data_IF_240357769957
#
_entry.id   IF_240357769957
#
_cell.length_a   1.000
_cell.length_b   1.000
_cell.length_c   1.000
_cell.angle_alpha   90.00
_cell.angle_beta   90.00
_cell.angle_gamma   90.00
#
_symmetry.space_group_name_H-M   'P 1'
#
loop_
_entity.id
_entity.type
_entity.pdbx_description
1 polymer ?
#
# COMPACT_ATOMS: atom_id res chain seq x y z
N UNK A 1 -45.99 -15.97 -38.84
CA UNK A 1 -45.41 -16.47 -37.35
C UNK A 1 -46.05 -17.95 -37.33
N UNK A 2 -45.46 -18.78 -37.26
CA UNK A 2 -45.77 -20.70 -36.86
C UNK A 2 -46.25 -20.77 -35.36
N UNK A 3 -47.10 -21.81 -35.11
CA UNK A 3 -47.27 -21.85 -33.74
C UNK A 3 -46.30 -22.90 -32.72
N UNK A 4 -45.26 -23.39 -33.70
CA UNK A 4 -43.60 -23.77 -32.66
C UNK A 4 -43.09 -22.56 -32.54
N UNK A 5 -42.80 -21.37 -32.92
CA UNK A 5 -42.45 -20.11 -32.81
C UNK A 5 -42.92 -18.96 -31.81
N UNK A 6 -44.42 -19.53 -31.85
CA UNK A 6 -44.95 -18.61 -30.74
C UNK A 6 -45.07 -18.94 -29.33
N UNK A 7 -45.16 -20.81 -29.45
CA UNK A 7 -44.72 -21.46 -28.21
C UNK A 7 -43.77 -20.78 -27.51
N UNK A 8 -42.45 -21.18 -28.35
CA UNK A 8 -41.35 -20.97 -27.60
C UNK A 8 -40.91 -19.50 -26.94
N UNK A 9 -41.26 -18.59 -28.02
CA UNK A 9 -41.60 -17.19 -27.28
C UNK A 9 -42.04 -16.84 -26.13
N UNK A 10 -43.40 -17.39 -25.98
CA UNK A 10 -44.09 -17.81 -25.00
C UNK A 10 -43.12 -18.04 -23.54
N UNK A 11 -42.59 -19.39 -23.58
CA UNK A 11 -41.74 -19.97 -22.83
C UNK A 11 -40.64 -19.56 -22.02
N UNK A 12 -39.91 -18.59 -23.35
CA UNK A 12 -39.41 -17.73 -22.63
C UNK A 12 -38.91 -16.59 -21.87
N UNK A 13 -40.32 -16.00 -22.10
CA UNK A 13 -41.11 -14.70 -21.67
C UNK A 13 -41.61 -15.10 -20.38
N UNK A 14 -41.89 -16.30 -20.45
CA UNK A 14 -42.19 -17.18 -18.62
C UNK A 14 -41.23 -17.23 -17.21
N UNK A 15 -39.92 -17.89 -18.71
CA UNK A 15 -38.87 -18.25 -17.73
C UNK A 15 -38.10 -16.79 -17.19
N UNK A 16 -38.45 -15.84 -18.14
CA UNK A 16 -37.95 -14.19 -17.62
C UNK A 16 -38.50 -13.89 -16.27
N UNK A 17 -39.78 -13.82 -16.40
CA UNK A 17 -41.05 -13.66 -15.09
C UNK A 17 -40.86 -14.12 -14.50
N UNK A 18 -40.87 -15.60 -14.47
CA UNK A 18 -40.24 -16.16 -13.37
C UNK A 18 -38.99 -15.73 -12.49
N UNK A 19 -38.07 -15.17 -13.47
CA UNK A 19 -36.59 -14.97 -13.00
C UNK A 19 -36.62 -13.88 -12.06
N UNK A 20 -37.43 -12.40 -12.86
CA UNK A 20 -37.61 -11.88 -11.70
C UNK A 20 -38.21 -11.75 -11.01
N UNK A 21 -39.10 -11.85 -10.38
CA UNK A 21 -40.16 -12.76 -9.50
C UNK A 21 -38.99 -12.88 -8.51
N UNK A 22 -37.83 -14.30 -8.55
CA UNK A 22 -37.29 -15.08 -7.65
C UNK A 22 -36.47 -13.95 -7.16
N UNK A 23 -35.87 -13.19 -8.19
CA UNK A 23 -34.61 -11.77 -7.75
C UNK A 23 -35.58 -10.76 -6.96
N UNK A 24 -36.48 -10.30 -7.17
CA UNK A 24 -37.82 -9.60 -6.28
C UNK A 24 -38.25 -9.93 -4.96
N UNK A 25 -38.13 -11.22 -5.38
CA UNK A 25 -38.71 -12.39 -3.75
C UNK A 25 -37.45 -12.04 -2.86
N UNK A 26 -36.12 -12.14 -2.94
CA UNK A 26 -35.16 -12.33 -2.20
C UNK A 26 -34.60 -11.20 -1.32
N UNK A 27 -34.84 -9.91 -2.34
CA UNK A 27 -34.99 -8.70 -1.97
C UNK A 27 -35.67 -8.15 -1.01
N UNK A 28 -36.91 -8.78 -0.58
CA UNK A 28 -37.99 -8.36 0.18
C UNK A 28 -37.74 -9.06 1.64
N UNK A 29 -36.79 -10.03 1.88
CA UNK A 29 -36.83 -10.66 3.16
C UNK A 29 -35.79 -9.76 3.61
N UNK A 30 -36.67 -9.68 5.29
CA UNK A 30 -35.75 -8.94 6.44
C UNK A 30 -34.58 -9.37 5.91
N UNK A 31 -33.47 -8.44 6.84
CA UNK A 31 -32.11 -8.92 6.95
C UNK A 31 -32.57 -9.58 8.58
N UNK A 32 -32.73 -10.40 9.08
CA UNK A 32 -32.64 -11.06 10.61
C UNK A 32 -31.28 -10.90 11.15
N UNK A 33 -30.99 -9.84 11.64
CA UNK A 33 -29.82 -9.13 12.43
C UNK A 33 -29.48 -10.50 13.37
N UNK A 34 -28.24 -11.19 13.06
CA UNK A 34 -27.38 -12.39 14.08
C UNK A 34 -27.08 -12.12 14.95
N UNK A 35 -28.04 -11.76 16.65
CA UNK A 35 -27.59 -11.58 18.00
C UNK A 35 -27.55 -12.68 18.79
N UNK A 36 -26.18 -12.86 19.78
CA UNK A 36 -25.86 -14.14 20.35
C UNK A 36 -25.09 -15.40 18.91
N UNK A 37 -24.55 -15.87 20.15
CA UNK A 37 -24.41 -16.10 21.24
C UNK A 37 -22.76 -16.10 21.68
N UNK A 38 -22.63 -15.23 22.36
CA UNK A 38 -21.69 -15.67 23.05
C UNK A 38 -22.05 -16.11 24.97
N UNK A 39 -21.60 -17.50 24.96
CA UNK A 39 -22.28 -17.99 26.63
C UNK A 39 -21.20 -17.53 27.58
N UNK A 40 -21.94 -17.74 28.70
CA UNK A 40 -20.91 -17.17 29.79
C UNK A 40 -20.47 -18.43 30.23
N UNK A 41 -18.77 -18.26 31.07
CA UNK A 41 -18.43 -19.63 31.31
C UNK A 41 -18.22 -19.18 32.83
N UNK A 42 -18.80 -20.21 34.12
CA UNK A 42 -18.05 -20.25 35.20
C UNK A 42 -18.26 -21.86 35.41
N UNK A 43 -18.18 -22.42 36.18
CA UNK A 43 -17.06 -21.82 37.43
C UNK A 43 -15.86 -22.79 37.53
N UNK A 44 -14.86 -23.39 38.71
CA UNK A 44 -15.04 -23.53 39.90
C UNK A 44 -13.74 -23.43 40.46
N UNK A 45 -13.44 -22.37 41.48
CA UNK A 45 -12.61 -22.79 42.41
C UNK A 45 -11.22 -22.94 41.65
N UNK A 46 -9.66 -22.34 42.57
CA UNK A 46 -9.43 -22.33 44.22
C UNK A 46 -9.07 -21.05 44.34
N UNK A 47 -9.03 -20.64 45.54
CA UNK A 47 -8.79 -19.31 46.24
C UNK A 47 -6.79 -18.79 46.67
N UNK A 48 -6.55 -17.81 46.68
CA UNK A 48 -6.07 -17.78 48.31
C UNK A 48 -6.12 -16.28 48.28
N UNK A 49 -6.54 -15.93 49.18
CA UNK A 49 -5.61 -14.47 50.37
C UNK A 49 -6.40 -12.99 49.69
N UNK A 50 -6.72 -12.13 50.44
CA UNK A 50 -7.01 -10.79 50.69
C UNK A 50 -5.41 -9.87 50.89
N UNK A 51 -5.82 -8.91 50.17
CA UNK A 51 -5.36 -7.59 51.00
C UNK A 51 -6.07 -6.22 50.43
N UNK A 52 -6.59 -5.04 50.62
CA UNK A 52 -6.86 -3.84 49.88
C UNK A 52 -6.14 -2.86 50.56
N UNK A 53 -5.61 -2.02 49.87
CA UNK A 53 -5.11 -0.65 50.13
C UNK A 53 -5.27 0.38 49.33
N UNK A 54 -5.44 1.39 49.75
CA UNK A 54 -5.89 2.76 48.85
C UNK A 54 -5.16 3.07 47.68
N UNK A 55 -6.19 4.14 47.11
CA UNK A 55 -5.82 5.27 46.59
C UNK A 55 -5.22 6.60 46.99
N UNK A 56 -4.61 7.48 46.36
CA UNK A 56 -4.66 8.21 45.02
C UNK A 56 -3.41 8.51 44.45
N UNK A 57 -4.32 9.44 42.87
CA UNK A 57 -2.77 9.74 42.69
C UNK A 57 -2.62 11.99 42.75
N UNK A 58 -1.75 12.05 43.10
CA UNK A 58 -0.92 13.72 42.18
C UNK A 58 0.12 13.73 41.59
N UNK A 59 0.60 15.04 41.64
CA UNK A 59 1.50 15.71 40.24
C UNK A 59 2.61 16.05 40.33
N UNK A 60 3.34 16.64 39.57
CA UNK A 60 4.53 17.78 39.04
C UNK A 60 5.22 17.82 39.66
N UNK A 61 6.76 18.22 39.35
CA UNK A 61 7.87 18.98 39.47
C UNK A 61 8.53 17.97 39.42
N UNK A 62 9.83 18.41 38.55
CA UNK A 62 11.19 19.07 37.88
C UNK A 62 12.37 19.39 38.96
N UNK A 63 13.18 19.87 38.40
CA UNK A 63 14.72 20.07 39.11
C UNK A 63 15.82 18.48 38.59
N UNK A 64 16.54 18.70 37.92
CA UNK A 64 17.49 19.30 37.42
C UNK A 64 19.04 19.45 38.16
N UNK A 65 20.53 19.73 37.87
CA UNK A 65 21.02 19.63 38.48
C UNK A 65 22.45 20.02 36.94
N UNK A 66 23.22 21.36 37.68
CA UNK A 66 24.15 22.26 36.29
C UNK A 66 25.49 21.25 36.21
N UNK A 67 25.77 21.99 35.41
CA UNK A 67 26.97 22.28 34.97
C UNK A 67 28.60 21.84 35.92
N UNK A 68 29.94 22.25 35.16
CA UNK A 68 30.44 23.69 35.43
C UNK A 68 31.36 23.35 33.72
N UNK A 69 31.38 24.87 33.19
CA UNK A 69 32.33 25.18 32.16
C UNK A 69 33.58 25.55 32.73
N UNK A 70 34.74 25.95 32.21
CA UNK A 70 34.75 26.63 30.75
C UNK A 70 36.29 26.86 30.38
N UNK A 71 36.81 27.60 29.40
CA UNK A 71 37.84 28.15 29.30
C UNK A 71 38.71 27.31 28.33
N UNK A 72 39.80 28.35 27.35
CA UNK A 72 39.59 29.08 26.44
C UNK A 72 39.87 29.23 25.29
N UNK A 73 39.19 29.57 23.78
CA UNK A 73 40.10 30.23 22.80
C UNK A 73 41.88 31.18 23.10
N UNK A 74 42.80 30.65 21.54
CA UNK A 74 42.25 31.44 20.33
C UNK A 74 42.69 31.29 18.61
N UNK A 75 41.93 31.79 18.21
CA UNK A 75 42.69 32.53 16.84
C UNK A 75 44.52 32.08 16.31
N UNK A 76 44.81 32.26 15.07
CA UNK A 76 43.90 32.04 13.70
C UNK A 76 45.10 32.34 12.60
N UNK A 77 44.15 32.18 11.65
CA UNK A 77 44.64 32.93 10.03
C UNK A 77 44.05 32.01 8.71
N UNK A 78 43.72 33.09 7.94
CA UNK A 78 42.99 33.17 6.94
C UNK A 78 44.30 33.17 5.73
N UNK A 79 44.47 32.35 4.49
CA UNK A 79 44.70 32.58 2.68
C UNK A 79 43.91 32.13 2.18
N UNK A 80 43.53 32.79 0.77
CA UNK A 80 42.81 32.38 -0.08
C UNK A 80 43.56 31.37 -1.42
N UNK A 81 42.32 31.47 -2.55
CA UNK A 81 42.59 31.26 -3.68
C UNK A 81 43.59 30.16 -4.33
N UNK A 82 42.72 29.27 -5.15
CA UNK A 82 42.98 29.33 -6.81
C UNK A 82 42.15 28.21 -7.33
N UNK A 83 40.97 28.37 -8.23
CA UNK A 83 40.60 27.53 -9.01
C UNK A 83 41.91 27.00 -9.91
N UNK A 84 41.91 26.11 -10.99
CA UNK A 84 41.63 25.72 -12.02
C UNK A 84 40.90 24.91 -13.04
N UNK A 85 39.47 25.48 -13.32
CA UNK A 85 38.73 24.41 -14.10
C UNK A 85 39.30 23.75 -15.51
N UNK A 86 39.24 22.56 -15.14
CA UNK A 86 39.38 21.66 -16.43
C UNK A 86 38.92 20.19 -16.00
N UNK A 87 38.47 19.05 -16.33
CA UNK A 87 37.73 19.15 -18.60
C UNK A 87 36.76 18.12 -18.28
N UNK A 88 35.90 18.27 -19.39
CA UNK A 88 34.51 17.44 -19.49
C UNK A 88 34.67 16.12 -19.64
N UNK A 89 34.74 15.06 -19.11
CA UNK A 89 34.77 13.93 -19.13
C UNK A 89 33.04 13.86 -19.03
N UNK A 90 32.78 13.25 -20.54
CA UNK A 90 31.40 12.87 -20.45
C UNK A 90 31.46 11.14 -19.70
N UNK A 91 30.71 11.07 -18.87
CA UNK A 91 30.06 9.67 -18.88
C UNK A 91 29.65 8.74 -19.85
N UNK A 92 30.01 8.02 -20.65
CA UNK A 92 29.44 7.45 -21.00
C UNK A 92 28.14 6.11 -20.45
N UNK A 93 26.98 7.10 -21.41
CA UNK A 93 25.70 6.24 -20.61
C UNK A 93 26.12 4.67 -20.60
N UNK A 94 25.92 4.03 -19.57
CA UNK A 94 25.51 2.58 -19.54
C UNK A 94 24.78 1.70 -20.23
N UNK A 95 24.91 0.73 -21.22
CA UNK A 95 23.90 0.21 -22.24
C UNK A 95 22.71 0.37 -21.32
N UNK A 96 21.87 0.06 -21.95
CA UNK A 96 20.42 -0.53 -21.80
C UNK A 96 20.07 -1.55 -21.00
N UNK A 97 20.12 -1.73 -19.83
CA UNK A 97 19.53 -3.01 -19.28
C UNK A 97 19.25 -4.10 -19.62
N UNK A 98 19.71 -5.40 -20.09
CA UNK A 98 18.70 -6.17 -20.84
C UNK A 98 17.42 -6.42 -20.27
N UNK A 99 16.04 -6.90 -21.27
CA UNK A 99 15.11 -7.07 -20.39
C UNK A 99 14.91 -8.22 -19.72
N UNK A 100 14.88 -7.99 -18.80
CA UNK A 100 15.06 -8.92 -17.25
C UNK A 100 13.61 -10.05 -17.76
N UNK A 101 13.63 -10.98 -17.79
CA UNK A 101 12.69 -12.19 -17.93
C UNK A 101 11.50 -12.10 -17.07
N UNK A 102 10.49 -12.12 -16.76
CA UNK A 102 9.24 -12.00 -15.38
C UNK A 102 9.68 -13.11 -14.32
N UNK A 103 9.86 -12.68 -13.27
CA UNK A 103 10.27 -13.57 -12.03
C UNK A 103 8.99 -14.19 -12.08
N UNK A 104 9.05 -16.15 -11.94
CA UNK A 104 8.52 -16.96 -11.39
C UNK A 104 8.20 -17.22 -9.52
N UNK A 105 9.34 -16.65 -9.40
CA UNK A 105 9.08 -16.59 -7.54
C UNK A 105 8.72 -15.87 -6.95
N UNK A 106 7.25 -15.90 -5.96
CA UNK A 106 6.57 -15.37 -5.53
C UNK A 106 6.63 -14.87 -4.41
N UNK A 107 7.31 -14.20 -3.27
CA UNK A 107 8.02 -14.04 -2.25
C UNK A 107 6.76 -13.42 -1.15
N UNK A 108 6.33 -13.93 -0.02
CA UNK A 108 5.48 -13.35 0.87
C UNK A 108 5.28 -12.37 1.38
N UNK A 109 6.33 -11.50 1.10
CA UNK A 109 6.68 -10.03 1.62
C UNK A 109 8.14 -9.84 0.95
N UNK A 110 7.93 -8.12 -0.08
CA UNK A 110 8.94 -8.05 -0.78
C UNK A 110 9.23 -6.68 -1.08
N UNK A 111 10.76 -6.28 -0.20
CA UNK A 111 10.80 -5.22 -0.11
C UNK A 111 11.08 -4.24 -1.57
N UNK A 112 10.68 -3.35 -1.34
CA UNK A 112 10.44 -2.10 -1.93
C UNK A 112 11.70 -1.49 -2.54
N UNK A 113 13.04 -1.89 -2.84
CA UNK A 113 13.87 -1.28 -2.72
C UNK A 113 14.30 -2.00 -4.24
N UNK A 114 14.93 -0.49 -4.74
CA UNK A 114 15.45 -0.89 -6.51
C UNK A 114 16.47 0.01 -6.97
N UNK A 115 17.25 -0.85 -7.25
CA UNK A 115 18.67 -0.53 -7.57
C UNK A 115 18.92 0.95 -8.50
N UNK A 116 17.81 1.35 -9.31
CA UNK A 116 17.67 2.19 -10.14
C UNK A 116 17.60 3.74 -9.12
N UNK A 117 17.56 3.81 -7.77
CA UNK A 117 17.64 4.98 -7.49
C UNK A 117 18.66 5.36 -6.74
N UNK A 118 19.47 6.31 -7.11
CA UNK A 118 20.72 6.63 -6.30
C UNK A 118 20.95 6.91 -4.80
N UNK A 119 19.42 7.20 -4.35
CA UNK A 119 19.46 7.35 -2.94
C UNK A 119 17.94 7.48 -2.36
N UNK A 120 17.55 6.46 -1.54
CA UNK A 120 16.28 6.52 -1.19
C UNK A 120 16.22 7.17 -0.38
N UNK A 121 15.11 8.47 -0.36
CA UNK A 121 15.30 9.47 0.54
C UNK A 121 14.57 9.23 1.83
N UNK A 122 13.66 7.92 1.68
CA UNK A 122 13.17 7.67 3.14
C UNK A 122 13.37 6.12 3.16
N UNK A 123 13.31 5.28 4.34
CA UNK A 123 12.80 3.61 4.68
C UNK A 123 11.94 2.70 3.83
N UNK A 124 13.02 2.12 3.11
CA UNK A 124 12.16 1.10 2.16
C UNK A 124 10.98 0.19 2.90
N UNK A 125 10.21 -0.15 1.71
CA UNK A 125 8.83 -0.55 2.20
C UNK A 125 8.83 -2.47 2.07
N UNK A 126 8.04 -2.81 3.11
CA UNK A 126 8.20 -4.76 3.38
C UNK A 126 6.31 -4.57 2.86
N UNK A 127 6.61 -4.81 1.22
CA UNK A 127 4.91 -5.06 0.94
C UNK A 127 4.67 -6.57 1.49
N UNK A 128 4.00 -6.94 2.37
CA UNK A 128 3.24 -8.20 2.52
C UNK A 128 2.66 -8.49 1.39
N UNK A 129 3.06 -9.16 0.25
CA UNK A 129 2.46 -9.24 -0.93
C UNK A 129 1.36 -10.36 -0.71
N UNK A 130 1.53 -11.32 0.18
CA UNK A 130 0.68 -12.87 0.32
C UNK A 130 -0.51 -12.72 1.66
N UNK A 131 -0.20 -10.83 1.99
CA UNK A 131 -1.16 -10.50 2.79
C UNK A 131 -2.42 -10.06 2.20
N UNK A 132 -1.90 -9.74 0.83
CA UNK A 132 -2.94 -8.93 0.04
C UNK A 132 -3.79 -9.92 -0.57
N UNK A 133 -3.19 -11.03 -1.32
CA UNK A 133 -4.29 -11.97 -1.86
C UNK A 133 -4.72 -13.20 -0.80
N UNK A 134 -3.95 -13.33 0.49
CA UNK A 134 -4.70 -14.36 1.39
C UNK A 134 -5.24 -13.71 2.18
N UNK A 135 -5.47 -12.16 3.03
CA UNK A 135 -5.94 -12.08 3.90
C UNK A 135 -7.00 -11.00 3.19
N UNK A 136 -6.57 -10.30 2.63
CA UNK A 136 -7.27 -8.73 2.27
C UNK A 136 -7.97 -9.45 0.53
N UNK A 137 -7.84 -10.94 0.22
CA UNK A 137 -8.53 -10.72 -1.27
C UNK A 137 -8.73 -10.49 -2.41
N UNK A 138 -7.20 -9.37 -2.23
CA UNK A 138 -7.16 -8.59 -3.77
C UNK A 138 -6.70 -9.67 -5.20
N UNK A 139 -7.25 -9.54 -5.83
CA UNK A 139 -6.91 -9.90 -7.14
C UNK A 139 -5.74 -9.47 -7.86
N UNK A 140 -4.99 -10.32 -8.80
CA UNK A 140 -3.57 -10.19 -9.37
C UNK A 140 -3.81 -8.72 -10.17
N UNK A 141 -5.21 -8.84 -10.59
CA UNK A 141 -5.27 -7.54 -12.11
C UNK A 141 -5.46 -6.42 -10.90
N UNK A 142 -5.48 -5.99 -10.17
CA UNK A 142 -5.79 -5.10 -8.71
C UNK A 142 -4.77 -4.20 -8.83
N UNK A 143 -3.08 -4.79 -9.10
CA UNK A 143 -2.44 -4.36 -9.03
C UNK A 143 -1.08 -4.55 -10.31
N UNK A 144 -1.17 -5.40 -10.62
CA UNK A 144 -0.68 -6.42 -12.11
C UNK A 144 -1.86 -5.40 -13.01
N UNK A 145 -1.36 -4.94 -14.27
CA UNK A 145 -1.87 -4.48 -15.75
C UNK A 145 -0.51 -4.43 -16.46
N UNK A 146 -0.87 -4.13 -17.90
CA UNK A 146 -0.74 -4.13 -19.22
C UNK A 146 0.08 -3.12 -19.43
N UNK A 147 0.51 -2.64 -20.58
CA UNK A 147 1.18 -1.62 -21.06
C UNK A 147 0.55 -0.50 -21.06
N UNK A 148 -1.05 -0.73 -21.41
CA UNK A 148 -2.47 0.39 -21.48
C UNK A 148 -3.02 0.86 -20.29
N UNK A 149 -2.97 0.39 -19.26
CA UNK A 149 -3.60 0.15 -17.88
C UNK A 149 -4.44 -1.42 -17.69
N UNK A 150 -4.46 -1.73 -18.15
CA UNK A 150 -5.29 -2.84 -18.56
C UNK A 150 -5.25 -3.93 -17.42
N UNK A 151 -5.97 -4.16 -16.26
CA UNK A 151 -6.01 -5.15 -15.16
C UNK A 151 -5.49 -6.58 -15.73
N UNK A 152 -4.54 -7.21 -15.33
CA UNK A 152 -4.17 -8.87 -15.48
C UNK A 152 -4.94 -9.59 -14.93
N UNK A 153 -6.01 -9.29 -14.87
CA UNK A 153 -7.33 -10.12 -13.82
C UNK A 153 -7.22 -11.76 -14.17
N UNK A 154 -6.34 -12.15 -15.56
CA UNK A 154 -6.66 -13.94 -15.67
C UNK A 154 -4.94 -14.45 -15.28
N UNK A 155 -3.95 -13.86 -14.41
CA UNK A 155 -2.74 -14.38 -14.08
C UNK A 155 -3.16 -15.05 -12.76
N UNK A 156 -2.13 -15.88 -12.35
CA UNK A 156 -1.79 -16.86 -11.27
C UNK A 156 -0.59 -16.90 -10.42
N UNK A 157 -0.84 -17.43 -9.43
CA UNK A 157 0.46 -17.83 -8.59
C UNK A 157 1.60 -18.41 -9.22
N UNK A 158 2.76 -17.66 -9.63
CA UNK A 158 4.08 -18.37 -10.26
C UNK A 158 3.70 -17.90 -12.18
N UNK A 159 2.85 -17.29 -12.44
CA UNK A 159 3.07 -16.54 -13.60
C UNK A 159 3.93 -15.88 -13.75
N UNK A 160 4.55 -15.37 -14.59
CA UNK A 160 5.82 -14.58 -14.89
C UNK A 160 5.82 -12.73 -15.33
N UNK A 161 5.68 -11.87 -13.93
CA UNK A 161 5.48 -10.54 -13.98
C UNK A 161 7.20 -10.14 -13.88
N UNK A 162 6.40 -9.02 -14.76
CA UNK A 162 7.67 -7.94 -14.99
C UNK A 162 7.40 -6.60 -13.47
N UNK A 163 9.03 -5.79 -12.93
CA UNK A 163 8.62 -5.42 -11.85
C UNK A 163 7.92 -3.73 -12.38
N UNK A 164 7.54 -2.87 -11.77
CA UNK A 164 7.06 -2.10 -12.17
C UNK A 164 7.67 -1.23 -12.72
N UNK A 165 8.91 -0.88 -12.52
CA UNK A 165 9.89 0.03 -13.32
C UNK A 165 10.74 -0.58 -14.91
N UNK A 166 10.01 -1.59 -15.36
CA UNK A 166 10.05 -1.51 -16.22
C UNK A 166 9.58 -1.03 -17.61
N UNK A 167 8.34 -0.72 -17.21
CA UNK A 167 7.47 0.89 -17.96
C UNK A 167 7.24 1.90 -17.17
N UNK A 168 7.82 1.91 -15.45
CA UNK A 168 7.45 3.29 -15.06
C UNK A 168 9.12 3.56 -14.97
N UNK A 169 9.87 3.75 -15.77
CA UNK A 169 11.44 3.75 -15.64
C UNK A 169 12.08 4.56 -14.96
N UNK A 170 11.47 6.29 -14.73
CA UNK A 170 12.09 7.00 -14.39
C UNK A 170 11.94 6.96 -12.77
N UNK A 171 13.24 6.35 -12.33
CA UNK A 171 13.01 6.93 -10.55
C UNK A 171 13.44 8.53 -9.72
N UNK A 172 13.94 8.58 -8.77
CA UNK A 172 13.13 9.62 -7.94
C UNK A 172 11.79 10.70 -8.29
N UNK A 173 11.69 11.80 -8.47
CA UNK A 173 10.63 12.72 -8.07
C UNK A 173 11.20 13.60 -9.75
N UNK A 174 9.42 13.73 -10.20
CA UNK A 174 9.67 14.49 -10.61
C UNK A 174 9.82 16.37 -10.66
N UNK A 175 10.36 17.22 -11.39
CA UNK A 175 11.48 18.38 -10.93
C UNK A 175 10.02 19.29 -10.00
N UNK A 176 10.37 20.29 -9.57
CA UNK A 176 9.89 21.03 -8.58
C UNK A 176 9.18 22.14 -9.46
N UNK A 177 7.76 22.03 -9.97
CA UNK A 177 6.93 22.68 -10.86
C UNK A 177 6.88 22.59 -12.07
N UNK A 178 7.43 21.32 -12.50
CA UNK A 178 7.45 20.69 -13.63
C UNK A 178 5.61 20.18 -13.79
N UNK A 179 5.14 21.13 -14.74
CA UNK A 179 3.44 20.43 -15.66
C UNK A 179 3.07 19.70 -16.18
N UNK A 180 3.46 18.15 -15.49
CA UNK A 180 3.20 16.57 -15.76
C UNK A 180 1.84 16.63 -15.66
N UNK A 181 1.08 15.82 -16.73
CA UNK A 181 -0.55 15.67 -16.78
C UNK A 181 -0.19 14.19 -15.66
N UNK A 182 -1.34 13.62 -15.58
CA UNK A 182 -1.29 12.07 -15.05
C UNK A 182 -0.83 11.15 -15.12
N UNK A 183 -0.63 10.58 -16.62
CA UNK A 183 0.01 9.73 -17.49
C UNK A 183 1.71 10.32 -17.06
N UNK A 184 2.06 11.68 -17.69
CA UNK A 184 3.58 11.60 -17.29
C UNK A 184 4.05 11.82 -15.77
N UNK A 185 3.27 11.87 -14.93
CA UNK A 185 3.82 11.59 -13.58
C UNK A 185 3.75 10.39 -13.61
N UNK A 186 2.76 9.16 -13.65
CA UNK A 186 2.85 7.44 -13.85
C UNK A 186 4.38 6.98 -14.15
N UNK A 187 4.80 8.15 -15.58
CA UNK A 187 6.40 7.61 -15.55
C UNK A 187 7.09 7.23 -15.02
N UNK A 188 6.99 7.90 -13.65
CA UNK A 188 7.58 7.71 -12.71
C UNK A 188 7.18 6.83 -11.44
N UNK A 189 7.82 5.65 -11.07
CA UNK A 189 7.88 4.36 -10.48
C UNK A 189 7.51 4.81 -9.17
N UNK A 190 8.13 5.91 -8.55
CA UNK A 190 7.13 5.93 -7.46
C UNK A 190 5.90 6.70 -7.42
N UNK A 191 5.68 7.53 -8.57
CA UNK A 191 4.27 7.77 -8.76
C UNK A 191 3.19 6.94 -8.82
N UNK A 192 3.23 5.85 -9.64
CA UNK A 192 2.59 4.61 -9.98
C UNK A 192 2.39 3.78 -8.41
N UNK A 193 3.36 3.39 -7.50
CA UNK A 193 3.48 3.09 -6.43
C UNK A 193 2.55 3.68 -5.44
N UNK A 194 2.50 5.24 -5.45
CA UNK A 194 2.03 5.49 -4.44
C UNK A 194 0.48 5.89 -4.94
N UNK A 195 0.45 6.11 -6.29
CA UNK A 195 -0.99 6.30 -6.83
C UNK A 195 -1.81 4.78 -6.87
N UNK A 196 -1.14 3.35 -6.86
CA UNK A 196 -1.79 2.06 -6.72
C UNK A 196 -1.65 2.15 -5.08
N UNK A 197 -0.84 2.00 -4.46
CA UNK A 197 -0.66 1.77 -2.86
C UNK A 197 -1.39 2.62 -1.72
N UNK A 198 -1.12 3.89 -2.14
CA UNK A 198 -1.81 4.71 -1.37
C UNK A 198 -3.64 5.17 -1.71
N UNK A 199 -4.05 5.04 -3.04
CA UNK A 199 -5.31 5.32 -3.65
C UNK A 199 -6.16 4.10 -2.84
N UNK A 200 -5.72 2.41 -3.74
CA UNK A 200 -6.89 1.62 -2.35
C UNK A 200 -7.05 2.25 -0.78
N UNK A 201 -5.28 2.05 -0.22
CA UNK A 201 -5.83 2.48 0.94
C UNK A 201 -6.40 3.30 1.18
N UNK A 202 -6.57 4.29 0.81
CA UNK A 202 -7.31 5.49 1.02
C UNK A 202 -9.05 5.29 0.77
N UNK A 203 -9.11 4.47 -0.15
CA UNK A 203 -10.63 4.60 -0.62
C UNK A 203 -10.83 3.25 0.10
N UNK A 204 -10.39 2.24 0.35
CA UNK A 204 -10.65 1.28 2.17
C UNK A 204 -10.52 1.71 3.33
N UNK A 205 -9.84 3.03 3.38
CA UNK A 205 -10.60 3.57 4.95
C UNK A 205 -11.72 4.84 4.62
N UNK A 206 -11.98 5.19 3.82
CA UNK A 206 -13.13 5.65 3.64
C UNK A 206 -14.14 5.03 3.39
N UNK A 207 -14.17 3.72 2.93
CA UNK A 207 -15.64 3.40 2.47
C UNK A 207 -15.63 2.58 3.96
N UNK A 208 -14.75 2.00 4.89
CA UNK A 208 -15.14 1.07 5.72
C UNK A 208 -15.09 2.46 7.50
N UNK A 209 -14.89 3.16 7.07
CA UNK A 209 -15.00 4.66 8.06
C UNK A 209 -14.09 4.12 8.76
N UNK A 210 -12.91 3.79 8.70
CA UNK A 210 -11.50 3.22 9.76
C UNK A 210 -10.12 4.32 8.78
N UNK A 211 -9.57 3.50 9.45
CA UNK A 211 -7.66 3.96 9.67
C UNK A 211 -6.80 3.17 9.69
N UNK A 212 -7.22 1.68 9.29
CA UNK A 212 -6.63 0.66 9.64
C UNK A 212 -5.51 0.55 8.53
N UNK A 213 -5.71 0.61 7.22
CA UNK A 213 -4.91 0.57 6.20
C UNK A 213 -3.86 1.86 6.09
N UNK A 214 -2.55 1.68 5.50
CA UNK A 214 -1.56 2.61 5.62
C UNK A 214 -1.80 3.79 4.26
N UNK A 215 -1.64 4.62 5.12
CA UNK A 215 -2.22 5.87 4.34
C UNK A 215 -1.94 7.29 4.06
N UNK A 216 -0.53 7.20 5.16
CA UNK A 216 0.33 8.46 5.69
C UNK A 216 1.70 7.78 5.59
N UNK A 217 2.95 8.68 4.93
CA UNK A 217 4.29 8.23 4.68
C UNK A 217 5.10 7.32 5.95
N UNK A 218 4.90 7.85 7.32
CA UNK A 218 5.32 7.09 8.25
C UNK A 218 4.62 6.20 8.69
N UNK A 219 3.34 5.54 8.14
CA UNK A 219 2.99 4.43 8.08
C UNK A 219 3.08 3.26 7.09
N UNK A 220 4.21 3.54 6.23
CA UNK A 220 4.43 3.07 4.91
C UNK A 220 5.79 2.87 4.79
N UNK A 221 6.86 3.84 5.11
CA UNK A 221 8.33 4.16 4.95
C UNK A 221 8.49 3.86 6.70
N UNK A 222 9.11 2.97 7.00
CA UNK A 222 9.77 2.77 7.98
C UNK A 222 10.63 3.96 8.65
N UNK A 223 11.11 4.78 9.87
CA UNK A 223 12.03 5.42 10.32
C UNK A 223 13.78 5.17 9.98
N UNK A 224 14.34 5.64 8.61
CA UNK A 224 15.87 5.57 8.62
C UNK A 224 16.21 5.54 10.25
#
# INVERSE_FOLDING_TARGET
MDRKTLALLLTEALLIVVLVVVIAMDFNKPVETQTALHAPIADEHTADAEEAVEEPAEEAAEEAVEEPAEEAVPAEKKVEKAEPAKEKKQAEKPAASPAAGGSTEVADIVAMNNPAYDEHTKGIVEFTHKKHIEEYKIGCGDCHHDDKGQALASLKMGDPVQNCIACHDKAGKPEKGAKLSDQEKREYHMNALHDNCVGCHKDYNKEKNTKAAPATCGKCHPKK
#
